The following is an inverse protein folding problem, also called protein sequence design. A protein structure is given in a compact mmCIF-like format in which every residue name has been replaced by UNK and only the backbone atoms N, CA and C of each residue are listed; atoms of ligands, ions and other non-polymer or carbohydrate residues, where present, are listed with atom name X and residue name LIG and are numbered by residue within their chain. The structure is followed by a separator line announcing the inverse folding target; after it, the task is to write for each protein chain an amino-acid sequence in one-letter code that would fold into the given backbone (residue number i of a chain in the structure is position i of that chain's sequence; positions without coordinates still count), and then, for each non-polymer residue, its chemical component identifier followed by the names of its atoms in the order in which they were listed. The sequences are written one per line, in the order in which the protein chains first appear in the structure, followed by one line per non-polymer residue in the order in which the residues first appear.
data_IF_778878055274
#
_entry.id   IF_778878055274
#
_cell.length_a   1.000
_cell.length_b   1.000
_cell.length_c   1.000
_cell.angle_alpha   90.00
_cell.angle_beta   90.00
_cell.angle_gamma   90.00
#
_symmetry.space_group_name_H-M   'P 1'
#
loop_
_entity.id
_entity.type
_entity.pdbx_description
1 polymer ?
#
# COMPACT_ATOMS: atom_id res chain seq x y z
N UNK A 1 -5.55 4.38 8.40
CA UNK A 1 -4.29 3.62 8.73
C UNK A 1 -2.90 4.08 8.32
N UNK A 2 -2.71 5.33 7.60
CA UNK A 2 -1.33 5.94 6.73
C UNK A 2 -0.49 6.62 7.94
N UNK A 3 -1.15 7.54 9.03
CA UNK A 3 -0.32 8.20 10.03
C UNK A 3 0.34 6.90 10.65
N UNK A 4 -0.53 5.81 11.36
CA UNK A 4 0.08 4.60 11.99
C UNK A 4 1.25 4.08 11.39
N UNK A 5 1.28 3.73 10.38
CA UNK A 5 2.35 3.02 9.45
C UNK A 5 3.56 4.40 9.22
N UNK A 6 3.65 5.33 9.19
CA UNK A 6 4.00 6.18 9.28
C UNK A 6 5.03 6.46 10.63
N UNK A 7 3.77 6.23 11.68
CA UNK A 7 4.69 6.39 13.10
C UNK A 7 5.45 5.13 13.47
N UNK A 8 5.07 3.88 13.09
CA UNK A 8 5.33 2.76 13.24
C UNK A 8 6.75 2.89 12.19
N UNK A 9 7.05 3.26 11.05
CA UNK A 9 8.42 3.16 10.17
C UNK A 9 9.13 4.15 11.19
N UNK A 10 9.02 4.91 12.00
CA UNK A 10 9.85 6.45 12.34
C UNK A 10 10.70 5.64 13.37
N UNK A 11 9.48 5.13 14.14
CA UNK A 11 9.93 4.25 15.53
C UNK A 11 10.71 2.86 15.34
N UNK A 12 10.25 1.86 14.37
CA UNK A 12 11.19 0.89 14.20
C UNK A 12 12.13 0.43 12.76
N UNK A 13 12.47 0.29 13.07
CA UNK A 13 14.01 -0.49 11.63
C UNK A 13 13.77 -1.55 11.35
N UNK A 14 12.09 -2.05 11.15
CA UNK A 14 11.95 -3.37 10.02
C UNK A 14 11.38 -3.22 8.89
N UNK A 15 11.14 -4.12 8.32
CA UNK A 15 9.80 -4.47 7.40
C UNK A 15 8.68 -4.55 8.14
N UNK A 16 7.36 -3.50 7.47
CA UNK A 16 6.30 -3.64 7.92
C UNK A 16 5.42 -3.54 6.48
N UNK A 17 4.27 -4.58 6.85
CA UNK A 17 3.70 -4.70 6.09
C UNK A 17 1.95 -4.34 6.42
N UNK A 18 1.55 -3.51 5.58
CA UNK A 18 0.10 -2.51 5.51
C UNK A 18 -0.87 -4.32 5.39
N UNK A 19 -2.04 -4.25 5.97
CA UNK A 19 -2.64 -5.65 5.60
C UNK A 19 -3.99 -5.19 5.48
N UNK A 20 -4.92 -3.58 6.00
CA UNK A 20 -5.80 -3.38 6.53
C UNK A 20 -6.31 -1.89 5.86
N UNK A 21 -7.53 -2.20 5.05
CA UNK A 21 -7.90 -0.34 4.48
C UNK A 21 -7.47 0.17 3.75
N UNK A 22 -6.95 -0.84 2.65
CA UNK A 22 -6.08 -0.67 1.44
C UNK A 22 -7.79 -0.85 0.16
N UNK A 23 -7.91 0.49 -0.29
CA UNK A 23 -9.56 0.13 -1.26
C UNK A 23 -9.72 0.98 -2.46
N UNK A 24 -8.62 1.30 -2.86
CA UNK A 24 -8.25 2.32 -3.99
C UNK A 24 -6.88 2.82 -4.20
N UNK A 25 -6.44 2.60 -5.67
CA UNK A 25 -4.91 2.89 -6.15
C UNK A 25 -3.95 4.05 -5.43
N UNK A 26 -5.10 5.24 -4.80
CA UNK A 26 -4.14 6.43 -4.25
C UNK A 26 -3.72 5.74 -2.58
N UNK A 27 -4.50 4.62 -2.40
CA UNK A 27 -3.80 4.02 -0.80
C UNK A 27 -2.31 3.07 -1.60
N UNK A 28 -2.46 2.90 -2.10
CA UNK A 28 -1.54 1.61 -2.74
C UNK A 28 -0.20 3.17 -2.62
N UNK A 29 -0.64 4.04 -3.94
CA UNK A 29 0.62 5.06 -4.05
C UNK A 29 1.07 5.52 -2.91
N UNK A 30 -0.20 5.94 -1.30
CA UNK A 30 0.42 6.36 -0.13
C UNK A 30 1.63 5.51 0.52
N UNK A 31 1.21 4.04 0.55
CA UNK A 31 1.71 3.17 0.97
C UNK A 31 3.35 3.17 0.45
N UNK A 32 3.13 3.13 -0.95
CA UNK A 32 4.64 3.19 -1.33
C UNK A 32 5.55 4.51 -1.46
N UNK A 33 4.70 6.03 -1.16
CA UNK A 33 5.40 6.68 -0.61
C UNK A 33 6.24 6.89 0.48
N UNK A 34 5.21 5.87 1.70
CA UNK A 34 5.66 5.64 2.79
C UNK A 34 6.89 5.03 3.17
N UNK A 35 7.38 4.21 2.22
CA UNK A 35 8.37 3.29 2.09
C UNK A 35 8.27 2.27 2.89
N UNK A 36 6.83 1.84 2.52
CA UNK A 36 6.59 0.28 3.33
C UNK A 36 7.37 -0.95 2.46
N UNK A 37 7.57 -1.91 3.18
CA UNK A 37 7.99 -3.15 2.15
C UNK A 37 6.89 -4.00 1.79
N UNK A 38 5.46 -3.85 1.92
CA UNK A 38 4.32 -4.49 1.00
C UNK A 38 3.66 -4.07 1.71
N UNK A 39 2.28 -4.42 0.96
CA UNK A 39 0.98 -3.87 0.82
C UNK A 39 -0.10 -5.68 0.80
N UNK A 40 -1.00 -5.97 1.84
CA UNK A 40 -2.23 -6.98 1.22
C UNK A 40 -3.50 -6.75 1.02
N UNK A 41 -3.39 -6.72 -0.45
CA UNK A 41 -4.79 -6.49 -0.85
C UNK A 41 -5.85 -7.91 -0.47
N UNK A 42 -6.41 -7.54 0.37
CA UNK A 42 -8.09 -8.03 0.46
C UNK A 42 -9.06 -8.19 -0.66
N UNK A 43 -10.16 -7.90 0.13
CA UNK A 43 -11.49 -7.87 -0.77
C UNK A 43 -11.68 -6.79 -1.81
N UNK A 44 -10.87 -5.84 -1.90
CA UNK A 44 -10.72 -4.63 -2.72
C UNK A 44 -10.35 -5.00 -4.19
N UNK A 45 -9.21 -6.07 -4.25
CA UNK A 45 -9.11 -6.99 -5.47
C UNK A 45 -9.85 -7.76 -5.62
N UNK A 46 -10.98 -8.86 -5.17
CA UNK A 46 -11.97 -9.57 -5.58
C UNK A 46 -13.42 -9.01 -5.86
N UNK A 47 -13.29 -7.42 -5.41
CA UNK A 47 -14.47 -6.55 -5.79
C UNK A 47 -14.37 -5.90 -6.87
N UNK A 48 -13.06 -6.13 -7.82
CA UNK A 48 -12.48 -5.52 -9.23
C UNK A 48 -12.16 -3.73 -8.59
N UNK A 49 -12.19 -3.09 -7.33
CA UNK A 49 -12.19 -1.82 -6.91
C UNK A 49 -10.35 -1.35 -7.30
N UNK A 50 -9.51 -2.11 -7.57
CA UNK A 50 -8.44 -2.18 -7.67
C UNK A 50 -8.00 -3.01 -8.31
N UNK A 51 -7.60 -2.71 -10.26
CA UNK A 51 -7.13 -4.12 -10.49
C UNK A 51 -5.41 -3.97 -10.18
N UNK A 52 -4.96 -5.41 -10.21
CA UNK A 52 -3.69 -5.80 -9.84
C UNK A 52 -2.44 -5.39 -10.12
N UNK A 53 -2.70 -4.96 -11.69
CA UNK A 53 -1.93 -4.71 -13.16
C UNK A 53 -1.26 -3.50 -12.63
N UNK A 54 -2.34 -2.34 -12.30
CA UNK A 54 -2.25 -1.28 -11.79
C UNK A 54 -1.37 -0.93 -10.52
N UNK A 55 -2.28 -1.79 -9.44
CA UNK A 55 -1.73 -1.66 -8.46
C UNK A 55 -0.12 -1.91 -8.35
N UNK A 56 0.26 -2.95 -9.03
CA UNK A 56 1.82 -2.99 -8.98
C UNK A 56 2.49 -2.21 -9.69
N UNK A 57 2.27 -1.57 -11.02
CA UNK A 57 2.79 -0.66 -12.04
C UNK A 57 3.04 0.62 -10.85
N UNK A 58 2.34 0.96 -9.57
CA UNK A 58 2.24 1.53 -8.71
C UNK A 58 3.52 1.38 -8.35
N UNK A 59 3.99 0.53 -7.49
CA UNK A 59 4.59 0.01 -6.27
C UNK A 59 5.79 -0.44 -6.91
N UNK A 60 5.95 -0.51 -8.38
CA UNK A 60 7.11 -0.39 -8.93
C UNK A 60 7.80 0.71 -9.56
N UNK A 61 6.72 1.97 -8.92
CA UNK A 61 7.28 3.48 -9.59
C UNK A 61 6.79 3.57 -10.69
N UNK A 62 6.08 3.07 -11.72
CA UNK A 62 5.05 3.59 -12.55
C UNK A 62 4.28 4.62 -12.00
N UNK A 63 4.45 5.86 -12.85
CA UNK A 63 3.45 6.58 -12.96
C UNK A 63 2.05 6.47 -13.73
N UNK A 64 0.87 6.63 -12.86
CA UNK A 64 -0.27 6.55 -13.59
C UNK A 64 -0.46 7.38 -15.36
#
# INVERSE_FOLDING_TARGET
NRGLYAELQKEFHMNIIASGGISSLSDVQALTELGLYGAILGKALYTGAIDLKEALRIAEGGKP
#
